data_IF_423099635574
#
_entry.id   IF_423099635574
#
_cell.length_a   1.000
_cell.length_b   1.000
_cell.length_c   1.000
_cell.angle_alpha   90.00
_cell.angle_beta   90.00
_cell.angle_gamma   90.00
#
_symmetry.space_group_name_H-M   'P 1'
#
loop_
_entity.id
_entity.type
_entity.pdbx_description
1 polymer ?
#
# COMPACT_ATOMS: atom_id res chain seq x y z
N UNK A 1 -20.36 -16.08 42.52
CA UNK A 1 -20.24 -17.26 41.53
C UNK A 1 -20.30 -16.38 40.03
N UNK A 2 -21.09 -15.39 40.13
CA UNK A 2 -21.07 -14.52 38.87
C UNK A 2 -19.65 -13.82 38.46
N UNK A 3 -19.18 -13.17 39.89
CA UNK A 3 -17.94 -12.30 39.51
C UNK A 3 -16.66 -13.29 39.56
N UNK A 4 -16.63 -14.72 40.10
CA UNK A 4 -15.79 -15.24 39.38
C UNK A 4 -15.71 -15.67 38.31
N UNK A 5 -16.96 -15.70 37.07
CA UNK A 5 -17.14 -16.59 36.04
C UNK A 5 -16.32 -14.85 34.86
N UNK A 6 -16.65 -13.96 35.59
CA UNK A 6 -16.12 -12.60 34.82
C UNK A 6 -14.63 -12.45 34.76
N UNK A 7 -14.05 -13.03 35.91
CA UNK A 7 -12.57 -12.94 36.05
C UNK A 7 -12.42 -13.99 35.83
N UNK A 8 -12.69 -15.06 35.65
CA UNK A 8 -11.80 -16.11 34.53
C UNK A 8 -12.18 -15.75 32.90
N UNK A 9 -13.63 -15.37 32.33
CA UNK A 9 -13.66 -14.87 31.19
C UNK A 9 -12.68 -13.90 30.61
N UNK A 10 -12.46 -12.65 31.88
CA UNK A 10 -10.85 -11.97 31.78
C UNK A 10 -9.84 -12.21 31.53
N UNK A 11 -9.61 -13.08 32.72
CA UNK A 11 -8.01 -13.83 32.73
C UNK A 11 -7.83 -14.62 31.19
N UNK A 12 -9.10 -15.61 30.81
CA UNK A 12 -9.13 -15.71 29.25
C UNK A 12 -8.62 -15.34 28.07
N UNK A 13 -8.97 -13.98 28.32
CA UNK A 13 -9.09 -13.02 27.13
C UNK A 13 -7.38 -12.20 27.11
N UNK A 14 -7.11 -11.77 28.35
CA UNK A 14 -5.93 -11.63 28.78
C UNK A 14 -5.02 -12.78 27.97
N UNK A 15 -4.94 -13.88 28.31
CA UNK A 15 -3.89 -14.80 27.85
C UNK A 15 -3.93 -14.81 26.58
N UNK A 16 -5.28 -15.26 25.69
CA UNK A 16 -5.07 -14.91 24.29
C UNK A 16 -4.96 -13.68 23.54
N UNK A 17 -4.96 -12.40 24.38
CA UNK A 17 -4.09 -11.48 24.01
C UNK A 17 -2.92 -11.12 23.69
N UNK A 18 -2.56 -11.70 24.89
CA UNK A 18 -1.05 -11.81 25.41
C UNK A 18 0.02 -12.70 24.26
N UNK A 19 -1.10 -13.67 23.77
CA UNK A 19 -0.80 -14.89 22.63
C UNK A 19 -0.79 -14.00 21.04
N UNK A 20 -2.05 -13.30 21.05
CA UNK A 20 -1.69 -12.48 19.98
C UNK A 20 -0.22 -11.56 20.06
N UNK A 21 0.23 -10.62 21.14
CA UNK A 21 1.05 -9.98 20.79
C UNK A 21 2.63 -10.55 20.73
N UNK A 22 2.47 -12.13 21.50
CA UNK A 22 3.74 -12.53 20.86
C UNK A 22 3.85 -12.87 19.33
N UNK A 23 2.91 -13.54 18.87
CA UNK A 23 2.94 -14.02 17.67
C UNK A 23 3.37 -12.27 16.64
N UNK A 24 2.72 -11.12 16.91
CA UNK A 24 2.99 -9.88 16.38
C UNK A 24 4.84 -9.53 16.06
N UNK A 25 4.86 -9.93 17.55
CA UNK A 25 6.46 -9.52 18.00
C UNK A 25 7.42 -10.70 17.34
N UNK A 26 7.37 -11.43 16.96
CA UNK A 26 7.89 -12.80 16.22
C UNK A 26 8.21 -12.59 15.13
N UNK A 27 7.63 -12.10 14.26
CA UNK A 27 6.93 -11.20 12.81
C UNK A 27 8.97 -10.62 12.77
N UNK A 28 9.99 -11.10 12.49
CA UNK A 28 11.50 -10.26 12.20
C UNK A 28 10.51 -9.84 10.74
N UNK A 29 10.28 -8.31 10.54
CA UNK A 29 10.31 -8.06 9.28
C UNK A 29 11.39 -8.25 8.52
N UNK A 30 11.75 -9.59 8.14
CA UNK A 30 13.16 -9.60 6.74
C UNK A 30 12.72 -9.14 5.58
N UNK A 31 13.41 -7.52 5.77
CA UNK A 31 13.37 -7.02 4.66
C UNK A 31 13.97 -7.35 2.97
N UNK A 32 12.91 -8.10 2.75
CA UNK A 32 12.95 -9.29 1.19
C UNK A 32 13.86 -8.01 0.22
N UNK A 33 15.37 -7.87 0.33
CA UNK A 33 16.22 -6.79 -0.36
C UNK A 33 15.83 -7.06 -1.80
N UNK A 34 15.60 -8.87 -2.00
CA UNK A 34 15.84 -9.18 -3.22
C UNK A 34 15.13 -8.23 -4.80
N UNK A 35 14.12 -7.86 -4.44
CA UNK A 35 13.83 -7.22 -5.52
C UNK A 35 14.63 -5.17 -5.57
N UNK A 36 14.66 -5.18 -4.14
CA UNK A 36 15.92 -3.72 -5.15
C UNK A 36 17.47 -4.34 -5.25
N UNK A 37 18.09 -5.77 -4.96
CA UNK A 37 19.42 -6.10 -5.63
C UNK A 37 18.77 -6.50 -7.31
N UNK A 38 17.62 -7.00 -6.94
CA UNK A 38 17.45 -7.44 -8.93
C UNK A 38 17.34 -6.29 -9.71
N UNK A 39 16.51 -5.05 -9.13
CA UNK A 39 16.28 -3.84 -9.78
C UNK A 39 17.67 -3.08 -9.98
N UNK A 40 18.35 -2.78 -9.00
CA UNK A 40 19.80 -2.66 -9.15
C UNK A 40 20.60 -2.89 -9.96
N UNK A 41 20.86 -4.15 -10.41
CA UNK A 41 21.77 -5.39 -11.18
C UNK A 41 21.41 -5.75 -12.43
N UNK A 42 20.11 -5.24 -12.79
CA UNK A 42 19.05 -5.92 -13.87
C UNK A 42 18.55 -4.36 -14.81
N UNK A 43 18.26 -3.29 -13.76
CA UNK A 43 17.57 -2.42 -14.40
C UNK A 43 18.03 -2.04 -15.69
N UNK A 44 18.76 -1.49 -15.80
CA UNK A 44 19.60 -1.07 -16.84
C UNK A 44 19.67 -1.81 -18.37
N UNK A 45 19.80 -2.77 -17.97
CA UNK A 45 20.02 -4.16 -18.81
C UNK A 45 18.80 -4.51 -19.35
N UNK A 46 18.00 -4.48 -18.47
CA UNK A 46 16.26 -4.77 -19.21
C UNK A 46 15.79 -3.69 -19.91
N UNK A 47 15.87 -2.48 -19.43
CA UNK A 47 14.83 -1.39 -20.01
C UNK A 47 15.59 -0.45 -20.70
N UNK A 48 17.46 -0.21 -20.44
CA UNK A 48 18.05 0.70 -21.23
C UNK A 48 18.33 2.10 -20.85
N UNK A 49 17.08 2.38 -19.32
CA UNK A 49 17.10 3.48 -18.43
C UNK A 49 18.59 3.50 -17.61
N UNK A 50 18.82 4.78 -17.91
CA UNK A 50 19.88 4.93 -16.77
C UNK A 50 19.38 5.71 -15.53
N UNK A 51 18.26 5.65 -14.93
CA UNK A 51 17.76 6.55 -14.27
C UNK A 51 16.47 4.82 -13.72
N UNK A 52 17.22 4.90 -12.48
CA UNK A 52 16.53 3.51 -11.96
C UNK A 52 14.78 3.29 -11.56
N UNK A 53 14.67 5.31 -10.81
CA UNK A 53 13.47 5.03 -10.45
C UNK A 53 12.13 5.29 -11.92
N UNK A 54 12.91 5.93 -13.14
CA UNK A 54 12.02 6.04 -14.30
C UNK A 54 11.58 4.69 -14.64
N UNK A 55 12.94 3.68 -14.95
CA UNK A 55 12.62 2.14 -15.21
C UNK A 55 11.84 1.59 -13.67
N UNK A 56 11.62 1.91 -12.86
CA UNK A 56 10.57 1.08 -12.08
C UNK A 56 9.58 1.66 -12.59
N UNK A 57 8.99 2.77 -12.83
CA UNK A 57 7.73 3.25 -12.96
C UNK A 57 7.26 3.28 -14.19
N UNK A 58 8.33 2.96 -15.17
CA UNK A 58 7.94 3.30 -16.94
C UNK A 58 7.47 1.66 -17.56
N UNK A 59 8.83 0.68 -16.77
CA UNK A 59 9.15 -0.96 -17.33
C UNK A 59 8.61 -1.40 -16.68
N UNK A 60 9.15 -1.61 -14.96
CA UNK A 60 8.37 -2.76 -14.36
C UNK A 60 7.27 -2.75 -14.00
N UNK A 61 6.77 -1.35 -13.58
CA UNK A 61 5.16 -0.88 -12.83
C UNK A 61 4.14 -0.30 -13.88
N UNK A 62 4.50 0.03 -15.07
CA UNK A 62 3.84 0.44 -16.04
C UNK A 62 2.56 0.76 -15.62
N UNK A 63 2.01 -0.54 -15.16
CA UNK A 63 0.36 -0.34 -14.68
C UNK A 63 0.21 0.97 -13.75
N UNK A 64 0.58 0.76 -12.74
CA UNK A 64 0.23 1.40 -11.21
C UNK A 64 0.53 3.10 -11.59
N UNK A 65 1.61 3.42 -12.12
CA UNK A 65 1.57 4.59 -12.87
C UNK A 65 0.34 5.25 -13.97
N UNK A 66 0.08 4.23 -14.74
CA UNK A 66 -0.41 4.45 -16.18
C UNK A 66 -2.12 4.52 -15.51
N UNK A 67 -2.26 3.72 -14.45
CA UNK A 67 -3.87 3.75 -13.67
C UNK A 67 -3.57 5.11 -13.30
N UNK A 68 -2.65 5.65 -11.98
CA UNK A 68 -2.47 6.71 -11.36
C UNK A 68 -2.82 8.44 -12.45
N UNK A 69 -2.08 7.88 -13.25
CA UNK A 69 -2.52 9.15 -14.42
C UNK A 69 -3.92 9.36 -15.00
N UNK A 70 -4.45 8.16 -15.55
CA UNK A 70 -5.85 7.75 -15.50
C UNK A 70 -6.44 8.68 -14.63
N UNK A 71 -6.83 8.04 -13.40
CA UNK A 71 -7.83 8.14 -12.34
C UNK A 71 -7.06 9.89 -12.79
N UNK A 72 -6.37 10.63 -12.53
CA UNK A 72 -5.64 11.91 -12.35
C UNK A 72 -6.17 12.47 -13.59
N UNK A 73 -6.56 11.92 -14.94
CA UNK A 73 -7.54 12.93 -15.69
C UNK A 73 -8.65 12.98 -15.59
N UNK A 74 -9.04 11.68 -15.43
CA UNK A 74 -10.79 11.37 -15.14
C UNK A 74 -11.04 12.51 -13.37
N UNK A 75 -10.42 12.60 -12.53
CA UNK A 75 -10.67 13.58 -11.39
C UNK A 75 -10.44 14.94 -12.07
N UNK A 76 -9.41 15.24 -12.87
CA UNK A 76 -9.25 16.92 -14.16
C UNK A 76 -10.41 16.91 -14.48
N UNK A 77 -10.92 15.99 -15.40
CA UNK A 77 -12.06 16.05 -16.50
C UNK A 77 -13.44 16.26 -15.47
N UNK A 78 -13.24 15.51 -14.69
CA UNK A 78 -14.75 15.70 -13.90
C UNK A 78 -15.19 17.05 -13.03
N UNK A 79 -13.63 17.56 -12.22
CA UNK A 79 -13.94 19.06 -12.19
C UNK A 79 -14.35 19.86 -13.11
N UNK A 80 -13.49 20.04 -14.36
CA UNK A 80 -13.79 20.69 -15.37
C UNK A 80 -15.20 20.93 -16.06
N UNK A 81 -16.00 19.64 -15.86
CA UNK A 81 -17.31 19.27 -16.45
C UNK A 81 -18.22 19.56 -15.51
N UNK A 82 -18.01 19.45 -14.19
CA UNK A 82 -18.88 20.41 -13.09
C UNK A 82 -18.38 21.81 -13.14
N UNK A 83 -17.22 22.43 -13.23
CA UNK A 83 -17.00 23.78 -13.28
C UNK A 83 -17.82 24.43 -14.67
N UNK A 84 -17.68 23.83 -15.89
CA UNK A 84 -18.68 24.33 -16.81
C UNK A 84 -20.44 24.59 -16.46
N UNK A 85 -20.82 22.81 -16.29
CA UNK A 85 -21.76 22.87 -15.93
C UNK A 85 -22.61 24.56 -14.70
N UNK A 86 -21.91 24.51 -13.31
CA UNK A 86 -21.79 25.59 -12.64
C UNK A 86 -22.53 26.97 -13.32
N UNK A 87 -21.35 27.11 -14.23
CA UNK A 87 -21.48 28.60 -15.26
C UNK A 87 -22.62 28.53 -15.95
N UNK A 88 -22.95 27.32 -16.35
CA UNK A 88 -24.41 27.47 -17.17
C UNK A 88 -25.62 27.83 -16.42
N UNK A 89 -25.66 27.57 -15.33
CA UNK A 89 -26.89 27.50 -14.18
C UNK A 89 -26.80 28.68 -13.76
N UNK A 90 -25.86 29.75 -13.72
CA UNK A 90 -25.95 31.08 -13.61
C UNK A 90 -26.78 32.27 -14.26
#
# INVERSE_FOLDING_TARGET
MKSLRKVLVIGVLLILFAQVLILFSKEKVDINTLSKDYYITNGYKETSSKNLVTSIYLDYRLFDSFFEASILLVVVTGIAFMTIKDKDLE
#
